data_IF_564616286374
#
_entry.id   IF_564616286374
#
_cell.length_a   1.000
_cell.length_b   1.000
_cell.length_c   1.000
_cell.angle_alpha   90.00
_cell.angle_beta   90.00
_cell.angle_gamma   90.00
#
_symmetry.space_group_name_H-M   'P 1'
#
loop_
_entity.id
_entity.type
_entity.pdbx_description
1 polymer ?
#
# COMPACT_ATOMS: atom_id res chain seq x y z
N UNK A 1 -30.12 24.11 6.11
CA UNK A 1 -28.64 23.77 5.29
C UNK A 1 -28.77 21.75 5.18
N UNK A 2 -28.77 21.58 4.36
CA UNK A 2 -28.59 21.66 3.03
C UNK A 2 -27.13 20.89 3.21
N UNK A 3 -26.86 19.23 2.86
CA UNK A 3 -25.58 18.36 2.90
C UNK A 3 -25.90 17.76 3.85
N UNK A 4 -26.49 16.67 3.86
CA UNK A 4 -26.08 15.33 4.15
C UNK A 4 -26.71 14.33 2.79
N UNK A 5 -25.56 14.61 2.20
CA UNK A 5 -25.30 13.61 1.05
C UNK A 5 -25.12 12.05 1.19
N UNK A 6 -25.92 11.57 1.32
CA UNK A 6 -25.81 9.85 1.28
C UNK A 6 -24.53 9.40 0.38
N UNK A 7 -23.59 9.05 1.32
CA UNK A 7 -22.22 8.72 0.57
C UNK A 7 -22.68 7.62 0.39
N UNK A 8 -23.73 6.15 -0.17
CA UNK A 8 -24.17 5.40 0.17
C UNK A 8 -24.06 4.16 -0.80
N UNK A 9 -23.64 4.41 -2.24
CA UNK A 9 -23.55 3.15 -3.16
C UNK A 9 -22.56 3.31 -3.65
N UNK A 10 -21.27 3.96 -3.40
CA UNK A 10 -19.72 3.95 -3.93
C UNK A 10 -19.02 4.82 -2.39
N UNK A 11 -19.12 3.85 -1.70
CA UNK A 11 -17.27 4.45 -0.72
C UNK A 11 -16.70 4.37 -1.15
N UNK A 12 -16.17 5.54 -1.73
CA UNK A 12 -14.51 5.33 -2.19
C UNK A 12 -13.65 4.91 -0.95
N UNK A 13 -13.03 3.67 -1.02
CA UNK A 13 -12.25 2.91 -0.10
C UNK A 13 -11.05 4.25 -0.04
N UNK A 14 -10.89 4.93 0.96
CA UNK A 14 -9.75 5.81 1.64
C UNK A 14 -8.32 5.10 2.11
N UNK A 15 -8.18 4.03 0.75
CA UNK A 15 -6.97 3.16 1.45
C UNK A 15 -6.10 2.78 0.04
N UNK A 16 -4.88 3.35 0.42
CA UNK A 16 -3.91 2.81 -0.93
C UNK A 16 -3.30 2.06 -0.90
N UNK A 17 -3.40 0.80 -1.75
CA UNK A 17 -2.94 -0.59 -2.08
C UNK A 17 -1.82 -0.04 -3.24
N UNK A 18 -0.48 -0.75 -2.28
CA UNK A 18 1.11 -0.58 -2.88
C UNK A 18 1.39 -1.85 -3.90
N UNK A 19 1.46 -2.19 -4.59
CA UNK A 19 2.08 -3.12 -5.01
C UNK A 19 3.55 -3.60 -4.90
N UNK A 20 4.44 -4.09 -4.22
CA UNK A 20 6.13 -4.35 -3.95
C UNK A 20 6.48 -4.93 -4.69
N UNK A 21 7.27 -4.25 -5.46
CA UNK A 21 8.86 -5.00 -6.57
C UNK A 21 9.81 -5.66 -5.43
N UNK A 22 9.99 -6.87 -5.76
CA UNK A 22 10.87 -7.39 -5.11
C UNK A 22 12.38 -8.50 -6.05
N UNK A 23 13.21 -8.36 -5.97
CA UNK A 23 13.87 -9.87 -6.73
C UNK A 23 14.41 -10.44 -5.45
N UNK A 24 13.52 -11.69 -5.28
CA UNK A 24 13.66 -12.34 -4.42
C UNK A 24 14.51 -12.94 -2.92
N UNK A 25 14.97 -11.62 -3.13
CA UNK A 25 15.67 -11.15 -1.51
C UNK A 25 15.59 -10.22 -0.88
N UNK A 26 14.85 -8.86 -1.33
CA UNK A 26 14.62 -7.76 -1.08
C UNK A 26 13.87 -6.78 -1.58
N UNK A 27 13.10 -5.80 -1.31
CA UNK A 27 12.41 -5.07 -1.74
C UNK A 27 13.48 -4.05 -2.63
N UNK A 28 12.99 -4.07 -4.04
CA UNK A 28 13.08 -2.55 -4.66
C UNK A 28 13.26 -1.47 -4.01
N UNK A 29 14.30 -0.32 -4.24
CA UNK A 29 14.09 1.12 -3.79
C UNK A 29 12.83 1.94 -3.93
N UNK A 30 12.10 1.20 -5.10
CA UNK A 30 11.35 2.20 -6.13
C UNK A 30 10.23 2.00 -5.38
N UNK A 31 10.02 0.74 -4.66
CA UNK A 31 9.06 0.12 -3.45
C UNK A 31 8.66 0.38 -2.31
N UNK A 32 9.62 1.72 -2.20
CA UNK A 32 9.75 2.29 -0.74
C UNK A 32 9.21 3.85 -0.90
N UNK A 33 9.77 4.20 -1.90
CA UNK A 33 9.00 6.01 -2.44
C UNK A 33 7.61 5.61 -2.91
N UNK A 34 7.26 4.44 -3.46
CA UNK A 34 5.81 4.36 -3.57
C UNK A 34 5.10 4.44 -2.16
N UNK A 35 5.63 3.67 -1.00
CA UNK A 35 4.89 3.20 -0.17
C UNK A 35 4.91 4.72 1.02
N UNK A 36 6.02 5.46 0.81
CA UNK A 36 6.18 6.75 1.13
C UNK A 36 5.02 8.11 0.62
N UNK A 37 5.14 7.72 -0.98
CA UNK A 37 3.65 8.68 -1.34
C UNK A 37 2.28 8.26 -0.91
N UNK A 38 2.13 6.87 -0.84
CA UNK A 38 0.79 6.36 -0.02
C UNK A 38 0.97 6.91 1.08
N UNK A 39 1.67 6.77 2.16
CA UNK A 39 1.55 7.29 3.47
C UNK A 39 1.19 9.17 3.23
N UNK A 40 1.79 9.19 2.37
CA UNK A 40 1.49 10.80 2.50
C UNK A 40 0.26 11.31 1.82
N UNK A 41 -0.68 10.33 1.32
CA UNK A 41 -1.91 10.64 1.06
C UNK A 41 -2.90 10.32 2.23
N UNK A 42 -2.32 9.99 3.11
CA UNK A 42 -3.19 10.26 4.52
C UNK A 42 -4.39 9.49 4.71
N UNK A 43 -4.22 7.93 4.03
CA UNK A 43 -5.21 6.99 4.03
C UNK A 43 -4.79 6.13 4.43
N UNK A 44 -5.76 4.41 4.87
CA UNK A 44 -5.12 2.92 5.06
C UNK A 44 -4.22 2.52 3.66
N UNK A 45 -2.85 2.41 4.45
CA UNK A 45 -1.77 1.42 3.35
C UNK A 45 -1.65 -0.14 3.51
N UNK A 46 -2.13 -0.75 2.51
CA UNK A 46 -2.16 -2.13 2.51
C UNK A 46 -0.75 -2.23 1.18
N UNK A 47 -0.01 -3.43 1.47
CA UNK A 47 1.27 -3.48 0.64
C UNK A 47 0.99 -4.84 -0.14
N UNK A 48 0.86 -5.31 -0.94
CA UNK A 48 0.97 -6.62 -2.09
C UNK A 48 2.26 -6.85 -2.25
N UNK A 49 2.88 -8.19 -1.57
CA UNK A 49 4.13 -8.84 -2.13
C UNK A 49 4.05 -9.92 -2.89
N UNK A 50 3.90 -10.01 -4.16
CA UNK A 50 3.57 -11.12 -4.96
C UNK A 50 4.82 -11.84 -5.52
N UNK A 51 5.26 -12.86 -5.28
CA UNK A 51 6.38 -13.74 -6.37
C UNK A 51 6.67 -14.91 -5.55
N UNK A 52 7.82 -15.24 -5.87
CA UNK A 52 8.48 -16.55 -5.09
C UNK A 52 9.00 -15.86 -3.85
N UNK A 53 9.37 -16.74 -2.87
CA UNK A 53 10.19 -16.10 -1.91
C UNK A 53 9.72 -14.80 -0.88
N UNK A 54 8.44 -14.24 -1.34
CA UNK A 54 8.43 -13.25 -0.41
C UNK A 54 8.72 -13.26 1.00
N UNK A 55 8.41 -14.18 1.93
CA UNK A 55 8.50 -14.33 3.38
C UNK A 55 10.23 -13.40 3.65
N UNK A 56 10.86 -13.83 2.74
CA UNK A 56 12.56 -13.73 2.92
C UNK A 56 12.33 -12.02 3.05
N UNK A 57 11.65 -11.29 1.77
CA UNK A 57 11.82 -10.00 1.45
C UNK A 57 10.92 -9.18 2.97
N UNK A 58 10.03 -9.75 3.79
CA UNK A 58 9.17 -9.48 4.83
C UNK A 58 10.61 -9.57 5.54
N UNK A 59 10.84 -10.29 6.03
CA UNK A 59 11.83 -10.26 7.69
C UNK A 59 12.77 -9.42 6.79
N UNK A 60 13.35 -8.82 6.00
CA UNK A 60 14.24 -7.91 5.83
C UNK A 60 14.09 -6.53 6.05
N UNK A 61 12.51 -5.92 5.44
CA UNK A 61 12.06 -4.92 5.78
C UNK A 61 11.30 -4.45 6.87
N UNK A 62 11.14 -5.24 7.58
CA UNK A 62 10.43 -5.12 8.91
C UNK A 62 10.92 -4.70 10.20
N UNK A 63 11.88 -4.10 9.55
CA UNK A 63 12.77 -2.92 10.81
C UNK A 63 12.66 -1.55 11.07
#
# INVERSE_FOLDING_TARGET
>A
PIFSFQSGLLQRFQSTLVVAEHNNETLTPITLNAITAATKLGSDVSCLVAGTNCAKVLSVQAH
#
